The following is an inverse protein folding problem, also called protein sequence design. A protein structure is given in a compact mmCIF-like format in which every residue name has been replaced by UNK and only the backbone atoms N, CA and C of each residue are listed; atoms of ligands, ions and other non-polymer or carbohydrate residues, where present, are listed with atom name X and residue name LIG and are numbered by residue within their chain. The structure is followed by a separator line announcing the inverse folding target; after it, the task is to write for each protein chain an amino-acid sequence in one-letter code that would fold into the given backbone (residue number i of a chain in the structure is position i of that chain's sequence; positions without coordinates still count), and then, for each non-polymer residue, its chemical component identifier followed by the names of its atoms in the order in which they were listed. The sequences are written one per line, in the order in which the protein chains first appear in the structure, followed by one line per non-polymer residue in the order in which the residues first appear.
data_IF_174195286659
#
_entry.id   IF_174195286659
#
_cell.length_a   1.000
_cell.length_b   1.000
_cell.length_c   1.000
_cell.angle_alpha   90.00
_cell.angle_beta   90.00
_cell.angle_gamma   90.00
#
_symmetry.space_group_name_H-M   'P 1'
#
loop_
_entity.id
_entity.type
_entity.pdbx_description
1 polymer ?
#
# COMPACT_ATOMS: atom_id res chain seq x y z
N UNK A 1 -8.93 20.72 0.71
CA UNK A 1 -9.81 19.64 0.97
C UNK A 1 -8.60 18.28 -0.12
N UNK A 2 -8.18 17.55 1.17
CA UNK A 2 -7.46 16.45 0.84
C UNK A 2 -7.82 15.96 -0.72
N UNK A 3 -6.86 15.31 -1.48
CA UNK A 3 -6.99 14.59 -2.72
C UNK A 3 -6.08 13.77 -2.52
N UNK A 4 -6.54 12.21 -2.95
CA UNK A 4 -5.47 11.15 -2.79
C UNK A 4 -5.67 10.22 -4.01
N UNK A 5 -4.29 9.47 -4.31
CA UNK A 5 -4.95 8.55 -5.38
C UNK A 5 -4.31 7.70 -4.57
N UNK A 6 -5.17 6.46 -5.13
CA UNK A 6 -5.17 4.72 -4.69
C UNK A 6 -4.54 3.87 -5.78
N UNK A 7 -3.62 3.55 -5.72
CA UNK A 7 -3.21 2.45 -6.71
C UNK A 7 -3.01 1.21 -6.56
N UNK A 8 -4.15 0.34 -6.49
CA UNK A 8 -4.89 -1.16 -6.64
C UNK A 8 -6.06 -1.13 -5.60
N UNK A 9 -6.56 0.18 -6.27
CA UNK A 9 -7.90 -0.09 -5.24
C UNK A 9 -9.23 -0.72 -5.35
N UNK A 10 -9.29 -1.47 -6.22
CA UNK A 10 -10.37 -2.47 -6.51
C UNK A 10 -11.24 -3.74 -5.21
N UNK A 11 -10.03 -3.76 -4.47
CA UNK A 11 -10.20 -4.56 -3.40
C UNK A 11 -9.39 -4.71 -2.24
N UNK A 12 -9.82 -5.32 -0.84
CA UNK A 12 -8.77 -4.98 0.31
C UNK A 12 -8.64 -3.68 1.10
N UNK A 13 -7.34 -4.18 1.09
CA UNK A 13 -6.87 -2.82 1.61
C UNK A 13 -7.06 -1.57 0.88
N UNK A 14 -6.57 -1.28 -0.35
CA UNK A 14 -7.18 -0.26 -0.97
C UNK A 14 -8.31 0.25 -1.28
N UNK A 15 -9.36 -0.69 -1.35
CA UNK A 15 -10.94 -0.35 -1.23
C UNK A 15 -11.10 0.44 0.40
N UNK A 16 -10.58 -0.27 1.16
CA UNK A 16 -10.44 0.12 2.36
C UNK A 16 -10.37 1.60 2.70
N UNK A 17 -8.96 1.71 2.05
CA UNK A 17 -8.51 3.10 2.07
C UNK A 17 -9.03 3.83 1.53
N UNK A 18 -9.90 3.72 0.31
CA UNK A 18 -10.96 4.84 -0.51
C UNK A 18 -12.43 5.00 0.55
N UNK A 19 -12.81 4.03 0.82
CA UNK A 19 -13.78 4.12 1.75
C UNK A 19 -13.20 4.87 3.24
N UNK A 20 -12.20 4.68 3.93
CA UNK A 20 -12.10 5.50 4.65
C UNK A 20 -11.82 7.12 4.95
N UNK A 21 -11.34 7.24 3.30
CA UNK A 21 -10.56 8.63 2.90
C UNK A 21 -12.20 9.44 2.40
N UNK A 22 -13.29 8.52 1.86
CA UNK A 22 -14.60 9.01 1.33
C UNK A 22 -15.25 10.07 2.37
N UNK A 23 -15.05 8.93 3.70
CA UNK A 23 -15.79 9.59 5.04
C UNK A 23 -15.34 10.28 5.72
N UNK A 24 -13.69 10.43 5.53
CA UNK A 24 -13.05 11.36 5.65
C UNK A 24 -13.43 13.06 5.17
N UNK A 25 -14.43 13.13 3.92
CA UNK A 25 -14.66 14.42 3.13
C UNK A 25 -13.82 14.38 1.69
N UNK A 26 -12.51 13.26 1.71
CA UNK A 26 -11.32 13.92 0.92
C UNK A 26 -11.52 13.47 -0.86
N UNK A 27 -11.23 13.80 -1.52
CA UNK A 27 -11.47 13.53 -3.03
C UNK A 27 -10.54 12.50 -3.22
N UNK A 28 -11.40 10.93 -3.93
CA UNK A 28 -10.01 9.71 -4.39
C UNK A 28 -9.60 9.41 -5.75
N UNK A 29 -9.19 9.71 -6.25
CA UNK A 29 -8.67 8.66 -7.39
C UNK A 29 -8.15 7.64 -7.12
N UNK A 30 -8.84 6.46 -7.98
CA UNK A 30 -9.11 5.39 -7.27
C UNK A 30 -8.44 4.14 -9.12
N UNK A 31 -6.96 4.06 -9.12
CA UNK A 31 -6.88 3.38 -10.00
C UNK A 31 -6.86 1.82 -9.68
N UNK A 32 -7.55 1.04 -10.66
CA UNK A 32 -7.48 -0.69 -10.50
C UNK A 32 -7.32 -1.36 -11.65
N UNK A 33 -7.02 -2.42 -11.92
CA UNK A 33 -7.51 -2.88 -13.52
C UNK A 33 -8.84 -3.55 -13.72
N UNK A 34 -9.70 -3.82 -12.72
CA UNK A 34 -11.00 -4.07 -12.57
C UNK A 34 -11.52 -3.24 -11.34
N UNK A 35 -12.18 -1.75 -11.91
CA UNK A 35 -12.68 -0.95 -10.80
C UNK A 35 -14.41 -1.70 -10.38
N UNK A 36 -15.11 -2.73 -11.32
CA UNK A 36 -16.50 -2.48 -11.35
C UNK A 36 -16.66 -3.82 -10.32
N UNK A 37 -15.71 -4.51 -9.77
CA UNK A 37 -16.06 -4.99 -8.09
C UNK A 37 -16.09 -4.52 -7.20
N UNK A 38 -15.99 -3.16 -7.19
CA UNK A 38 -16.37 -2.80 -5.86
C UNK A 38 -17.73 -1.88 -5.78
N UNK A 39 -18.41 -1.63 -6.83
CA UNK A 39 -19.69 -1.65 -6.79
C UNK A 39 -19.55 0.18 -5.94
N UNK A 40 -18.65 0.62 -5.53
CA UNK A 40 -18.36 1.93 -4.79
C UNK A 40 -18.42 2.93 -5.87
N UNK A 41 -19.64 3.74 -5.26
CA UNK A 41 -19.74 5.14 -5.77
C UNK A 41 -19.72 6.56 -4.89
N UNK A 42 -19.55 7.36 -5.50
CA UNK A 42 -19.38 8.78 -4.65
C UNK A 42 -19.12 9.77 -5.47
N UNK A 43 -19.63 10.85 -5.42
CA UNK A 43 -19.26 11.53 -6.47
C UNK A 43 -17.73 13.02 -6.39
N UNK A 44 -17.20 12.32 -5.08
CA UNK A 44 -15.52 12.61 -5.04
C UNK A 44 -15.04 11.43 -4.99
N UNK A 45 -15.01 10.43 -5.83
CA UNK A 45 -14.64 9.14 -6.38
C UNK A 45 -13.80 9.12 -7.91
N UNK A 46 -13.14 8.99 -8.66
CA UNK A 46 -12.67 9.16 -9.65
C UNK A 46 -12.49 7.72 -9.78
N UNK A 47 -12.54 6.46 -10.80
CA UNK A 47 -12.21 5.36 -10.87
C UNK A 47 -11.19 5.60 -12.54
N UNK A 48 -10.26 5.10 -12.49
CA UNK A 48 -9.19 4.70 -13.54
C UNK A 48 -9.05 3.69 -13.45
N UNK A 49 -9.43 2.79 -15.09
CA UNK A 49 -9.39 1.58 -15.28
C UNK A 49 -7.61 1.77 -15.94
N UNK A 50 -6.89 0.65 -15.35
CA UNK A 50 -5.94 0.47 -16.10
C UNK A 50 -4.57 -0.41 -15.44
N UNK A 51 -3.47 -0.41 -15.45
CA UNK A 51 -2.14 -1.36 -14.90
C UNK A 51 -1.94 -0.17 -14.12
N UNK A 52 -0.80 -0.20 -12.88
CA UNK A 52 -0.19 0.84 -12.31
C UNK A 52 1.22 1.13 -12.75
N UNK A 53 1.40 0.38 -14.00
CA UNK A 53 2.77 0.27 -14.82
C UNK A 53 2.67 1.55 -15.63
N UNK A 54 1.05 1.53 -16.02
CA UNK A 54 0.99 2.88 -17.35
C UNK A 54 1.32 4.22 -16.99
N UNK A 55 1.96 4.63 -17.48
CA UNK A 55 2.65 6.11 -17.17
C UNK A 55 1.76 7.46 -17.52
N UNK A 56 0.53 6.88 -18.69
CA UNK A 56 0.01 8.07 -19.05
C UNK A 56 -1.40 7.86 -18.29
N UNK A 57 -1.72 7.13 -17.46
CA UNK A 57 -2.73 6.73 -16.34
C UNK A 57 -2.73 6.98 -15.59
N UNK A 58 -1.01 6.94 -14.77
CA UNK A 58 -0.62 7.50 -13.50
C UNK A 58 -0.74 9.37 -13.68
N UNK A 59 -0.16 9.76 -14.78
CA UNK A 59 -0.51 11.27 -15.19
C UNK A 59 -1.89 11.73 -14.77
N UNK A 60 -2.91 10.86 -15.36
CA UNK A 60 -4.07 11.80 -14.76
C UNK A 60 -4.85 11.10 -13.37
N UNK A 61 -4.51 9.87 -13.04
CA UNK A 61 -4.96 9.67 -11.67
C UNK A 61 -4.11 9.95 -10.60
N UNK A 62 -2.46 10.49 -10.50
CA UNK A 62 -1.94 11.42 -9.87
C UNK A 62 -2.14 13.23 -9.99
N UNK A 63 -2.47 13.61 -11.04
CA UNK A 63 -2.64 14.82 -10.94
C UNK A 63 -3.40 15.68 -10.03
N UNK A 64 -2.95 16.57 -9.54
CA UNK A 64 -3.44 17.60 -8.25
C UNK A 64 -3.62 16.61 -7.02
N UNK A 65 -3.32 15.77 -7.16
CA UNK A 65 -3.28 14.87 -5.63
C UNK A 65 -2.14 15.08 -4.36
N UNK A 66 -2.50 15.31 -3.04
CA UNK A 66 -1.55 15.21 -2.09
C UNK A 66 -1.04 14.79 -1.39
N UNK A 67 -1.29 13.51 -1.55
CA UNK A 67 -0.63 12.04 -1.42
C UNK A 67 -0.75 10.96 -2.63
N UNK A 68 0.10 9.83 -2.82
CA UNK A 68 -0.25 8.78 -3.56
C UNK A 68 -0.17 7.51 -2.62
N UNK A 69 -1.01 6.68 -2.36
CA UNK A 69 -1.10 4.91 -1.46
C UNK A 69 -1.22 4.12 -2.31
N UNK A 70 0.25 3.01 -2.38
CA UNK A 70 -0.09 1.82 -3.60
C UNK A 70 -0.59 1.07 -2.43
N UNK A 71 -1.62 0.22 -2.96
CA UNK A 71 -1.71 -0.97 -2.33
C UNK A 71 -2.27 -2.20 -3.05
N UNK A 72 -1.13 -2.48 -3.99
CA UNK A 72 -1.05 -3.15 -4.68
C UNK A 72 -0.77 -4.76 -4.45
N UNK A 73 -1.58 -5.87 -5.24
CA UNK A 73 -1.14 -7.57 -4.84
C UNK A 73 -0.83 -7.87 -6.17
N UNK A 74 -0.06 -8.70 -5.99
CA UNK A 74 0.19 -9.86 -7.32
C UNK A 74 -0.22 -11.01 -7.09
N UNK A 75 -0.24 -12.20 -8.10
CA UNK A 75 -0.98 -13.38 -8.30
C UNK A 75 0.36 -14.10 -7.13
N UNK A 76 0.19 -14.96 -6.41
CA UNK A 76 1.00 -16.45 -5.83
C UNK A 76 1.42 -17.02 -7.27
N UNK A 77 2.63 -17.59 -7.11
CA UNK A 77 3.34 -18.57 -8.31
C UNK A 77 4.79 -18.56 -8.60
N UNK A 78 4.75 -19.23 -9.33
CA UNK A 78 5.93 -19.86 -9.68
C UNK A 78 7.03 -18.75 -10.75
N UNK A 79 6.07 -17.64 -11.57
CA UNK A 79 6.69 -16.63 -12.46
C UNK A 79 7.21 -16.20 -11.38
N UNK A 80 8.33 -14.85 -12.20
CA UNK A 80 9.02 -13.72 -11.67
C UNK A 80 7.99 -12.80 -11.88
N UNK A 81 8.58 -12.46 -10.43
CA UNK A 81 6.83 -11.11 -10.29
C UNK A 81 7.97 -9.59 -9.86
N UNK A 82 7.51 -9.02 -11.25
CA UNK A 82 7.93 -7.27 -10.83
C UNK A 82 7.06 -6.35 -10.65
N UNK A 83 6.12 -6.34 -10.56
CA UNK A 83 4.70 -5.75 -10.54
C UNK A 83 4.70 -4.62 -9.16
N UNK A 84 5.32 -4.52 -8.28
CA UNK A 84 5.53 -4.36 -7.20
C UNK A 84 6.71 -2.50 -7.71
N UNK A 85 8.16 -3.40 -8.00
CA UNK A 85 9.10 -2.71 -8.50
C UNK A 85 8.52 -1.95 -9.68
N UNK A 86 8.37 -2.38 -10.90
CA UNK A 86 7.98 -1.46 -11.91
C UNK A 86 7.38 -0.31 -11.96
N UNK A 87 5.86 -0.63 -10.86
CA UNK A 87 4.85 -0.13 -11.08
C UNK A 87 5.37 1.10 -9.95
N UNK A 88 6.05 1.32 -8.79
CA UNK A 88 6.81 1.96 -7.94
C UNK A 88 7.87 3.05 -8.42
N UNK A 89 8.59 2.02 -9.43
CA UNK A 89 9.46 3.24 -10.38
C UNK A 89 8.95 4.33 -11.28
N UNK A 90 7.72 3.85 -11.74
CA UNK A 90 6.64 4.33 -12.71
C UNK A 90 6.20 5.50 -12.10
N UNK A 91 5.65 5.17 -10.45
CA UNK A 91 4.94 6.07 -9.62
C UNK A 91 5.55 7.07 -9.10
N UNK A 92 6.57 6.61 -8.75
CA UNK A 92 7.73 7.74 -8.50
C UNK A 92 8.29 9.22 -9.51
N UNK A 93 8.62 8.15 -11.11
CA UNK A 93 8.55 9.08 -12.29
C UNK A 93 7.53 10.22 -12.06
N UNK A 94 6.12 9.55 -12.22
CA UNK A 94 5.05 10.43 -12.29
C UNK A 94 4.62 11.71 -11.06
N UNK A 95 5.11 10.70 -9.64
CA UNK A 95 5.00 11.78 -8.37
C UNK A 95 6.03 13.25 -8.91
N UNK A 96 7.13 12.38 -9.04
CA UNK A 96 8.32 13.82 -9.29
C UNK A 96 7.67 14.93 -10.65
N UNK A 97 7.28 14.80 -11.72
CA UNK A 97 6.53 15.75 -12.54
C UNK A 97 5.50 16.25 -12.16
N UNK A 98 4.42 15.88 -11.07
CA UNK A 98 3.34 16.29 -10.42
C UNK A 98 3.79 16.84 -9.18
N UNK A 99 5.13 16.77 -8.72
CA UNK A 99 5.60 17.68 -7.62
C UNK A 99 4.69 17.35 -6.45
N UNK A 100 4.17 15.93 -6.39
CA UNK A 100 3.89 14.91 -5.48
C UNK A 100 4.91 14.32 -4.39
N UNK A 101 4.77 15.05 -3.05
CA UNK A 101 5.62 14.58 -2.09
C UNK A 101 5.45 13.17 -1.06
N UNK A 102 4.27 12.96 -0.92
CA UNK A 102 3.40 11.86 0.44
C UNK A 102 3.48 10.70 -0.83
N UNK A 103 4.27 9.81 -0.58
CA UNK A 103 3.99 8.25 -0.45
C UNK A 103 3.72 7.17 0.66
N UNK A 104 2.89 6.47 0.87
CA UNK A 104 1.92 5.49 1.46
C UNK A 104 2.13 4.29 0.77
N UNK A 105 3.29 2.82 0.72
CA UNK A 105 3.63 1.47 0.39
C UNK A 105 2.96 0.94 1.07
N UNK A 106 2.04 -0.35 0.55
CA UNK A 106 1.97 -1.32 1.71
C UNK A 106 2.76 -2.42 0.94
N UNK A 107 3.82 -2.54 2.13
CA UNK A 107 4.19 -3.81 1.99
C UNK A 107 3.68 -5.49 2.40
N UNK A 108 4.69 -5.90 3.24
CA UNK A 108 4.32 -6.61 4.24
C UNK A 108 5.41 -7.37 5.50
N UNK A 109 5.01 -8.08 6.54
CA UNK A 109 6.14 -8.52 7.48
C UNK A 109 6.69 -9.57 6.43
N UNK A 110 7.68 -9.79 6.71
CA UNK A 110 9.04 -10.47 6.02
C UNK A 110 9.51 -10.28 4.48
N UNK A 111 9.21 -8.59 4.77
CA UNK A 111 9.73 -7.45 3.55
C UNK A 111 10.78 -7.06 4.26
N UNK A 112 12.32 -6.43 3.93
CA UNK A 112 13.10 -5.79 4.44
C UNK A 112 13.95 -6.44 5.40
N UNK A 113 13.82 -5.76 6.57
CA UNK A 113 14.41 -5.63 7.56
C UNK A 113 13.20 -7.15 8.71
N UNK A 114 12.57 -6.98 8.01
CA UNK A 114 11.28 -7.76 8.93
C UNK A 114 10.94 -9.11 8.51
N UNK A 115 12.92 -9.74 7.87
CA UNK A 115 12.55 -11.00 7.07
C UNK A 115 12.61 -11.78 8.56
N UNK A 116 12.13 -13.07 8.82
CA UNK A 116 11.98 -13.80 9.64
C UNK A 116 11.22 -13.52 11.17
N UNK A 117 10.16 -12.46 10.84
CA UNK A 117 9.39 -11.87 11.60
C UNK A 117 7.86 -12.44 11.67
N UNK A 118 7.97 -12.83 10.53
CA UNK A 118 6.50 -13.44 9.69
C UNK A 118 6.14 -14.53 11.03
N UNK A 119 6.86 -14.95 11.60
CA UNK A 119 6.03 -16.61 12.50
C UNK A 119 6.27 -17.77 11.70
N UNK A 120 6.16 -18.56 12.50
CA UNK A 120 6.81 -19.96 12.00
C UNK A 120 6.50 -20.83 10.94
N UNK A 121 4.69 -20.35 10.70
CA UNK A 121 3.93 -21.05 9.48
C UNK A 121 4.66 -19.68 8.31
N UNK A 122 4.53 -18.51 8.74
CA UNK A 122 4.70 -17.66 7.67
C UNK A 122 6.05 -18.14 6.41
N UNK A 123 6.99 -18.40 7.80
CA UNK A 123 8.67 -18.63 7.15
C UNK A 123 8.84 -19.79 6.96
N UNK A 124 8.17 -20.58 7.22
CA UNK A 124 8.62 -22.44 6.91
C UNK A 124 7.86 -22.84 5.69
N UNK A 125 6.42 -22.44 5.80
CA UNK A 125 5.43 -23.08 4.39
C UNK A 125 5.23 -22.13 3.79
N UNK A 126 4.76 -20.84 3.87
CA UNK A 126 4.19 -20.05 3.08
C UNK A 126 4.93 -18.78 2.49
N UNK A 127 5.89 -18.37 2.76
CA UNK A 127 7.53 -18.07 2.32
C UNK A 127 7.90 -18.66 1.54
N UNK A 128 8.56 -19.99 1.45
CA UNK A 128 9.70 -20.81 0.22
C UNK A 128 9.01 -21.03 -0.65
N UNK A 129 7.47 -21.36 -0.47
CA UNK A 129 6.85 -21.73 -1.61
C UNK A 129 5.91 -21.12 -2.22
N UNK A 130 5.17 -19.83 -1.91
CA UNK A 130 4.04 -19.10 -2.42
C UNK A 130 4.52 -17.38 -2.58
N UNK A 131 5.35 -17.25 -1.81
CA UNK A 131 5.44 -15.74 -1.29
C UNK A 131 6.80 -15.60 -1.23
N UNK A 132 8.09 -15.80 -2.11
CA UNK A 132 9.34 -15.72 -2.29
C UNK A 132 9.14 -14.61 -3.17
N UNK A 133 9.49 -14.84 -4.09
CA UNK A 133 9.27 -14.01 -5.09
C UNK A 133 7.96 -12.83 -4.98
N UNK A 134 7.19 -12.40 -4.43
CA UNK A 134 6.55 -11.34 -4.11
C UNK A 134 7.03 -10.73 -3.12
N UNK A 135 7.97 -10.91 -2.07
CA UNK A 135 8.92 -10.61 -1.13
C UNK A 135 10.30 -10.27 -1.64
N UNK A 136 10.88 -10.65 -2.85
CA UNK A 136 11.62 -10.37 -3.47
C UNK A 136 11.93 -8.78 -4.35
N UNK A 137 10.29 -9.14 -4.97
CA UNK A 137 10.15 -7.88 -5.94
C UNK A 137 9.12 -6.88 -4.74
N UNK A 138 8.98 -6.72 -3.66
CA UNK A 138 8.40 -5.68 -2.49
C UNK A 138 10.15 -5.27 -2.21
N UNK A 139 11.30 -6.11 -1.90
CA UNK A 139 11.77 -5.62 -1.26
C UNK A 139 12.93 -4.79 -2.57
N UNK A 140 13.08 -5.13 -3.91
CA UNK A 140 13.14 -4.37 -4.98
C UNK A 140 12.44 -2.51 -5.06
N UNK A 141 11.08 -2.69 -4.63
CA UNK A 141 10.30 -1.57 -4.47
C UNK A 141 10.47 -0.84 -3.22
N UNK A 142 10.69 -1.12 -2.31
CA UNK A 142 11.11 -0.76 -0.76
C UNK A 142 12.55 -0.11 -0.87
N UNK A 143 13.48 -1.06 -1.51
CA UNK A 143 15.06 0.10 -2.18
C UNK A 143 14.50 1.14 -3.47
N UNK A 144 13.53 0.97 -4.19
CA UNK A 144 13.24 2.30 -4.87
C UNK A 144 13.04 3.76 -4.01
N UNK A 145 11.95 3.12 -3.81
CA UNK A 145 11.52 3.92 -2.22
C UNK A 145 12.50 4.67 -1.87
N UNK A 146 12.99 3.86 -0.11
CA UNK A 146 13.93 4.38 0.47
C UNK A 146 15.14 5.27 -0.22
N UNK A 147 15.45 5.12 -1.62
CA UNK A 147 16.24 5.84 -2.28
C UNK A 147 15.76 7.20 -3.17
N UNK A 148 14.45 7.39 -2.77
CA UNK A 148 13.53 8.94 -3.22
C UNK A 148 13.55 9.86 -2.30
N UNK A 149 13.61 11.11 -2.90
CA UNK A 149 13.27 12.13 -1.84
C UNK A 149 11.76 12.62 -1.72
N UNK A 150 10.98 11.57 -1.60
CA UNK A 150 9.68 11.39 -1.17
C UNK A 150 9.51 11.29 0.28
N UNK A 151 8.26 11.91 0.71
CA UNK A 151 7.65 11.83 2.15
C UNK A 151 7.24 10.51 2.58
N UNK A 152 8.08 9.04 2.15
CA UNK A 152 7.74 7.99 2.14
C UNK A 152 7.29 7.44 3.67
N UNK A 153 6.29 6.69 3.34
CA UNK A 153 5.76 5.44 4.27
C UNK A 153 5.77 3.82 4.25
N UNK A 154 6.51 2.97 4.84
CA UNK A 154 6.28 1.76 4.24
C UNK A 154 6.01 1.10 5.14
N UNK A 155 4.31 0.47 5.20
CA UNK A 155 3.74 -0.09 6.11
C UNK A 155 3.75 -1.68 5.89
N UNK A 156 4.21 -2.23 6.77
CA UNK A 156 4.38 -3.82 6.66
C UNK A 156 3.73 -4.33 7.32
N UNK A 157 1.98 -4.57 6.86
CA UNK A 157 0.93 -4.96 7.83
C UNK A 157 1.31 -6.95 7.98
N UNK A 158 1.21 -7.47 9.45
CA UNK A 158 0.61 -8.51 9.53
C UNK A 158 -0.19 -9.61 8.93
N UNK A 159 -0.54 -10.97 9.45
CA UNK A 159 -1.55 -11.22 8.52
C UNK A 159 -2.92 -10.48 8.55
N UNK A 160 -3.48 -10.15 6.98
CA UNK A 160 -4.78 -9.52 6.82
C UNK A 160 -5.84 -10.34 7.07
N UNK A 161 -7.01 -9.54 8.16
CA UNK A 161 -8.32 -10.27 7.88
C UNK A 161 -9.25 -9.53 7.51
N UNK A 162 -10.59 -9.66 6.83
CA UNK A 162 -11.80 -9.56 6.70
C UNK A 162 -12.62 -9.26 8.10
N UNK A 163 -11.80 -8.96 9.08
CA UNK A 163 -12.77 -8.86 10.21
C UNK A 163 -13.22 -6.97 10.04
N UNK A 164 -14.07 -6.91 11.22
CA UNK A 164 -14.59 -5.38 11.26
C UNK A 164 -13.42 -4.39 11.79
N UNK A 165 -13.64 -3.55 11.17
CA UNK A 165 -12.47 -2.11 12.02
C UNK A 165 -12.67 -2.28 13.69
N UNK A 166 -11.46 -2.45 14.18
CA UNK A 166 -11.45 -1.98 15.59
C UNK A 166 -10.76 -0.91 16.20
N UNK A 167 -10.55 0.05 14.98
CA UNK A 167 -9.33 1.40 15.92
C UNK A 167 -8.49 1.49 16.40
N UNK A 168 -7.91 -0.31 16.51
CA UNK A 168 -6.69 -0.37 17.13
C UNK A 168 -5.75 -1.03 16.57
N UNK A 169 -4.86 -0.12 16.21
CA UNK A 169 -3.50 -0.32 15.31
C UNK A 169 -1.90 -0.30 16.53
N UNK A 170 -1.24 -1.39 16.58
CA UNK A 170 0.05 -1.42 16.79
C UNK A 170 0.62 -1.12 16.41
N UNK A 171 1.30 0.15 16.34
CA UNK A 171 2.65 0.48 15.33
C UNK A 171 3.94 -0.25 15.68
N UNK A 172 4.66 -1.43 15.49
CA UNK A 172 5.69 -1.32 15.66
C UNK A 172 6.96 -0.63 14.29
N UNK A 173 7.64 0.49 15.36
CA UNK A 173 8.82 0.99 14.31
C UNK A 173 10.03 0.85 14.62
N UNK A 174 10.00 -0.44 15.53
CA UNK A 174 11.96 -0.44 15.55
C UNK A 174 11.98 -2.31 15.62
N UNK A 175 13.33 -2.35 14.95
CA UNK A 175 13.25 -4.04 14.26
C UNK A 175 13.31 -4.78 15.01
N UNK A 176 13.60 -4.34 16.67
CA UNK A 176 13.81 -5.50 17.98
C UNK A 176 12.38 -5.60 18.38
N UNK A 177 11.44 -5.16 18.05
CA UNK A 177 9.71 -4.86 18.33
C UNK A 177 8.92 -5.53 17.20
N UNK A 178 9.26 -5.97 16.52
CA UNK A 178 8.60 -6.51 15.65
C UNK A 178 8.43 -8.16 15.51
N UNK A 179 7.27 -8.41 15.25
CA UNK A 179 6.45 -9.50 15.90
C UNK A 179 5.16 -9.88 14.73
N UNK A 180 5.07 -11.18 14.73
CA UNK A 180 4.08 -11.67 13.99
C UNK A 180 2.40 -11.44 14.99
N UNK A 181 1.64 -10.80 14.06
CA UNK A 181 0.15 -10.90 14.63
C UNK A 181 -0.58 -10.75 13.43
N UNK A 182 -2.10 -10.09 13.44
CA UNK A 182 -2.96 -10.03 12.38
C UNK A 182 -3.95 -8.50 12.35
N UNK A 183 -3.98 -8.29 11.45
CA UNK A 183 -5.08 -6.46 11.34
C UNK A 183 -5.77 -6.99 10.24
N UNK A 184 -6.49 -6.35 10.50
CA UNK A 184 -8.06 -6.40 9.63
C UNK A 184 -7.80 -5.17 8.50
N UNK A 185 -8.26 -5.83 7.32
CA UNK A 185 -7.76 -4.99 5.89
C UNK A 185 -8.52 -3.16 6.09
N UNK A 186 -9.91 -3.04 7.08
CA UNK A 186 -9.99 -1.97 7.46
C UNK A 186 -9.64 -1.02 8.55
N UNK A 187 -8.51 -1.37 9.78
CA UNK A 187 -7.98 -0.63 10.49
C UNK A 187 -6.62 -0.61 9.43
N UNK A 188 -6.10 -1.35 8.20
CA UNK A 188 -5.04 -0.91 7.39
C UNK A 188 -5.12 0.16 6.59
N UNK A 189 -6.51 0.00 5.96
CA UNK A 189 -6.60 1.24 5.23
C UNK A 189 -7.01 2.37 5.85
N UNK A 190 -7.43 2.89 7.11
CA UNK A 190 -7.79 3.66 7.84
C UNK A 190 -6.44 3.87 8.28
N UNK A 191 -5.40 3.24 8.84
CA UNK A 191 -4.23 3.68 8.88
C UNK A 191 -3.57 4.42 7.98
N UNK A 192 -4.06 4.03 6.42
CA UNK A 192 -3.13 4.76 5.63
C UNK A 192 -3.70 6.08 5.63
N UNK A 193 -4.92 6.32 5.85
CA UNK A 193 -5.74 7.45 5.75
C UNK A 193 -4.66 8.61 7.02
N UNK A 194 -4.68 7.52 8.60
CA UNK A 194 -3.93 8.70 9.66
C UNK A 194 -2.86 8.93 8.97
N UNK A 195 -1.70 8.24 7.94
CA UNK A 195 -0.46 8.46 7.92
C UNK A 195 -0.12 9.85 7.50
N UNK A 196 -1.19 9.46 6.03
CA UNK A 196 -1.39 10.86 5.08
C UNK A 196 -1.67 12.09 5.69
N UNK A 197 -3.28 11.72 6.53
CA UNK A 197 -3.75 13.04 7.65
C UNK A 197 -2.39 13.79 8.35
N UNK A 198 -1.80 13.25 9.44
CA UNK A 198 -0.88 13.35 9.71
C UNK A 198 0.71 13.55 10.24
N UNK A 199 0.76 12.94 8.86
CA UNK A 199 2.12 12.95 8.30
C UNK A 199 3.13 11.76 9.47
N UNK A 200 2.29 10.51 9.79
CA UNK A 200 2.95 9.79 10.51
C UNK A 200 4.14 8.89 9.80
N UNK A 201 5.13 8.43 10.50
CA UNK A 201 5.92 7.45 10.12
C UNK A 201 6.99 7.91 8.65
N UNK A 202 7.48 9.18 8.62
CA UNK A 202 7.80 9.70 7.77
C UNK A 202 9.20 8.98 7.59
N UNK A 203 10.01 8.22 6.46
CA UNK A 203 10.87 7.50 6.39
C UNK A 203 10.63 6.38 7.60
N UNK A 204 9.63 5.70 7.56
CA UNK A 204 9.54 4.43 8.23
C UNK A 204 9.28 3.13 8.02
N UNK A 205 9.30 2.18 8.52
CA UNK A 205 8.97 0.90 7.47
C UNK A 205 8.39 0.09 8.82
N UNK A 206 7.13 0.78 9.62
CA UNK A 206 6.44 -0.08 10.58
C UNK A 206 5.68 -1.21 9.92
N UNK A 207 5.76 -1.96 11.33
CA UNK A 207 4.56 -3.23 11.33
C UNK A 207 3.60 -3.09 11.89
N UNK A 208 2.44 -3.20 11.17
CA UNK A 208 1.06 -3.16 11.44
C UNK A 208 0.56 -4.57 12.57
N UNK A 209 -0.03 -4.41 13.55
CA UNK A 209 -0.77 -5.52 14.17
C UNK A 209 -1.67 -5.10 14.59
N UNK A 210 -3.00 -5.59 15.47
CA UNK A 210 -3.99 -5.19 16.49
C UNK A 210 -4.21 -6.18 17.62
#
# INVERSE_FOLDING_TARGET
MTKIAVIGASKGCGLETVKDALVRGWSVTAVARNPGQSALTDARLAWYKGDARNELLLEQAIKGCDAVAVTLAAPTGRETVTVFSDAISTILTVMNRQAVKRLIFLSGIGAGDSKGKGGFLHEKIFYPFMLKRNYEDKDRAESLIMKSHKDWTILRPGLLTNRKKRGHVKVLSKPGDYRNGSISRADVGNYICDCIHNNLNIHETPVLIS
#
